data_IF_458749316170
#
_entry.id   IF_458749316170
#
_cell.length_a   1.000
_cell.length_b   1.000
_cell.length_c   1.000
_cell.angle_alpha   90.00
_cell.angle_beta   90.00
_cell.angle_gamma   90.00
#
_symmetry.space_group_name_H-M   'P 1'
#
loop_
_entity.id
_entity.type
_entity.pdbx_description
1 polymer ?
#
# COMPACT_ATOMS: atom_id res chain seq x y z
N UNK A 1 -16.97 -0.42 4.28
CA UNK A 1 -17.14 -1.85 3.63
C UNK A 1 -17.52 -3.03 4.95
N UNK A 2 -18.57 -3.68 4.95
CA UNK A 2 -19.37 -4.78 6.59
C UNK A 2 -19.00 -5.68 5.81
N UNK A 3 -17.90 -6.18 6.15
CA UNK A 3 -18.47 -8.10 5.78
C UNK A 3 -18.96 -8.61 6.72
N UNK A 4 -19.77 -8.95 7.19
CA UNK A 4 -19.81 -9.67 8.37
C UNK A 4 -19.26 -11.14 8.32
N UNK A 5 -18.72 -11.87 9.39
CA UNK A 5 -19.07 -13.14 9.84
C UNK A 5 -18.83 -14.16 8.85
N UNK A 6 -17.98 -15.44 9.29
CA UNK A 6 -17.72 -16.23 8.72
C UNK A 6 -17.12 -16.17 7.25
N UNK A 7 -16.67 -15.13 6.64
CA UNK A 7 -16.29 -14.84 5.34
C UNK A 7 -14.83 -15.02 5.54
N UNK A 8 -14.23 -16.48 4.85
CA UNK A 8 -13.13 -17.36 4.88
C UNK A 8 -12.10 -17.06 3.17
N UNK A 9 -11.01 -16.82 2.78
CA UNK A 9 -10.48 -17.02 1.71
C UNK A 9 -10.63 -15.86 0.55
N UNK A 10 -10.94 -14.86 1.30
CA UNK A 10 -11.16 -13.68 0.10
C UNK A 10 -9.84 -12.67 0.29
N UNK A 11 -9.91 -12.15 -1.01
CA UNK A 11 -9.10 -10.92 -0.89
C UNK A 11 -9.43 -9.39 -0.83
N UNK A 12 -8.91 -8.81 0.05
CA UNK A 12 -9.61 -6.99 -0.15
C UNK A 12 -8.47 -6.35 -0.30
N UNK A 13 -8.32 -6.27 -1.59
CA UNK A 13 -7.12 -5.44 -1.90
C UNK A 13 -7.51 -4.20 -3.07
N UNK A 14 -6.69 -3.44 -2.68
CA UNK A 14 -6.63 -2.12 -4.00
C UNK A 14 -8.49 -1.38 -3.16
N UNK A 15 -8.75 -1.37 -2.14
CA UNK A 15 -10.19 -0.45 -1.90
C UNK A 15 -10.05 0.82 -1.27
N UNK A 16 -10.72 1.81 -1.79
CA UNK A 16 -10.86 3.13 -0.81
C UNK A 16 -11.85 3.00 0.09
N UNK A 17 -11.73 2.70 2.06
CA UNK A 17 -12.70 3.17 2.67
C UNK A 17 -13.02 4.23 3.05
N UNK A 18 -13.67 5.13 3.21
CA UNK A 18 -13.43 6.40 3.65
C UNK A 18 -14.93 6.27 4.49
N UNK A 19 -14.92 7.51 5.23
CA UNK A 19 -16.17 7.64 6.50
C UNK A 19 -17.36 6.46 6.70
N UNK A 20 -16.46 5.16 7.06
CA UNK A 20 -17.86 4.08 7.05
C UNK A 20 -17.68 3.71 8.87
N UNK A 21 -18.54 3.75 9.24
CA UNK A 21 -18.75 3.05 11.10
C UNK A 21 -18.11 2.08 11.39
N UNK A 22 -17.36 1.37 10.16
CA UNK A 22 -17.12 0.03 10.80
C UNK A 22 -15.61 -0.34 10.05
N UNK A 23 -15.09 0.79 8.58
CA UNK A 23 -13.76 0.65 8.16
C UNK A 23 -14.00 -1.13 7.83
N UNK A 24 -12.53 -1.96 7.87
CA UNK A 24 -12.57 -3.25 7.97
C UNK A 24 -12.95 -4.04 8.73
N UNK A 25 -14.03 -4.73 9.29
CA UNK A 25 -14.71 -5.74 10.74
C UNK A 25 -14.56 -6.96 10.21
N UNK A 26 -13.87 -7.80 10.70
CA UNK A 26 -13.28 -9.02 10.59
C UNK A 26 -13.42 -9.88 11.61
N UNK A 27 -15.13 -10.47 11.87
CA UNK A 27 -15.51 -11.46 12.96
C UNK A 27 -16.07 -12.59 12.62
N UNK A 28 -15.27 -13.81 12.87
CA UNK A 28 -15.44 -15.55 13.30
C UNK A 28 -15.01 -15.46 11.42
N UNK A 29 -13.84 -14.71 10.58
CA UNK A 29 -13.47 -14.36 9.19
C UNK A 29 -12.01 -15.37 9.14
N UNK A 30 -11.72 -16.07 8.38
CA UNK A 30 -10.37 -17.00 8.56
C UNK A 30 -9.76 -16.69 6.83
N UNK A 31 -8.81 -16.84 7.25
CA UNK A 31 -7.48 -16.87 5.86
C UNK A 31 -7.86 -15.70 4.87
N UNK A 32 -8.31 -14.56 4.84
CA UNK A 32 -8.04 -13.80 4.13
C UNK A 32 -7.01 -12.66 4.08
N UNK A 33 -6.85 -12.15 2.93
CA UNK A 33 -5.79 -11.09 2.58
C UNK A 33 -6.34 -9.97 2.28
N UNK A 34 -5.37 -9.22 2.98
CA UNK A 34 -5.75 -7.73 3.52
C UNK A 34 -4.63 -6.49 3.25
N UNK A 35 -4.42 -6.36 2.06
CA UNK A 35 -3.78 -4.97 2.00
C UNK A 35 -3.71 -4.25 0.69
N UNK A 36 -3.34 -3.43 0.58
CA UNK A 36 -3.26 -2.22 -0.54
C UNK A 36 -4.61 -1.61 -0.24
N UNK A 37 -5.27 -1.45 0.92
CA UNK A 37 -6.44 -0.80 0.88
C UNK A 37 -6.40 0.49 1.38
N UNK A 38 -6.74 1.76 1.41
CA UNK A 38 -6.94 2.79 2.05
C UNK A 38 -8.34 3.15 2.95
N UNK A 39 -8.25 2.77 4.35
CA UNK A 39 -8.70 2.94 5.13
C UNK A 39 -8.97 4.05 6.11
N UNK A 40 -9.39 5.25 5.20
CA UNK A 40 -9.96 6.70 6.09
C UNK A 40 -11.26 6.82 7.06
N UNK A 41 -10.71 7.84 7.86
CA UNK A 41 -11.58 8.36 8.76
C UNK A 41 -12.71 7.66 9.59
N UNK A 42 -12.40 5.69 9.06
CA UNK A 42 -13.49 4.63 9.80
C UNK A 42 -13.45 5.13 11.55
N UNK A 43 -14.40 4.28 11.84
CA UNK A 43 -14.90 4.88 13.10
C UNK A 43 -15.97 3.28 13.91
N UNK A 44 -14.88 1.86 14.08
CA UNK A 44 -15.02 1.24 14.46
C UNK A 44 -16.19 0.83 16.02
N UNK A 45 -17.00 1.29 15.79
CA UNK A 45 -17.76 1.80 17.03
C UNK A 45 -18.36 -0.46 17.71
N UNK A 46 -17.54 -0.96 18.09
CA UNK A 46 -17.53 -2.54 18.82
C UNK A 46 -18.44 -2.05 19.89
N UNK A 47 -19.35 -2.85 19.75
CA UNK A 47 -20.55 -2.50 21.18
C UNK A 47 -20.01 -3.70 22.47
N UNK A 48 -19.06 -4.52 21.95
CA UNK A 48 -19.12 -5.41 22.87
C UNK A 48 -17.74 -5.53 24.00
N UNK A 49 -16.59 -4.22 23.96
CA UNK A 49 -15.90 -4.36 24.70
C UNK A 49 -15.62 -2.85 24.45
N UNK A 50 -15.24 -2.55 26.30
CA UNK A 50 -15.18 -1.13 26.68
C UNK A 50 -14.38 0.38 25.90
N UNK A 51 -13.87 -0.38 24.91
CA UNK A 51 -13.18 0.73 24.30
C UNK A 51 -13.92 1.71 22.94
N UNK A 52 -14.42 2.36 22.62
CA UNK A 52 -14.90 2.76 21.21
C UNK A 52 -13.95 3.62 21.22
N UNK A 53 -12.78 3.10 20.40
CA UNK A 53 -11.34 3.86 19.85
C UNK A 53 -11.54 3.37 18.20
N UNK A 54 -11.55 4.81 17.99
CA UNK A 54 -11.82 5.08 15.98
C UNK A 54 -10.36 4.42 15.87
N UNK A 55 -10.86 2.95 15.18
CA UNK A 55 -10.20 2.00 14.51
C UNK A 55 -10.61 1.99 12.87
N UNK A 56 -9.77 2.21 12.12
CA UNK A 56 -9.98 1.71 10.92
C UNK A 56 -9.77 0.31 10.73
N UNK A 57 -9.96 -0.67 11.45
CA UNK A 57 -9.73 -2.32 11.38
C UNK A 57 -9.79 -2.32 12.39
N UNK A 58 -10.80 -3.98 12.22
CA UNK A 58 -10.93 -4.99 13.39
C UNK A 58 -11.00 -6.75 12.79
N UNK A 59 -10.21 -7.09 14.03
CA UNK A 59 -9.58 -8.85 13.58
C UNK A 59 -9.71 -9.48 14.88
N UNK A 60 -11.13 -10.00 15.24
CA UNK A 60 -11.36 -11.55 15.80
C UNK A 60 -10.69 -12.91 15.68
N UNK A 61 -10.02 -12.72 14.46
CA UNK A 61 -9.47 -14.21 14.36
C UNK A 61 -7.51 -14.44 13.52
N UNK A 62 -7.06 -14.98 14.26
CA UNK A 62 -5.54 -14.89 13.91
C UNK A 62 -5.17 -15.32 12.79
N UNK A 63 -5.88 -15.79 11.95
CA UNK A 63 -5.02 -16.28 10.51
C UNK A 63 -5.45 -15.10 9.09
N UNK A 64 -6.19 -13.75 9.49
CA UNK A 64 -6.10 -13.25 8.05
C UNK A 64 -4.74 -12.85 8.36
N UNK A 65 -4.34 -12.22 7.21
CA UNK A 65 -2.69 -11.61 6.49
C UNK A 65 -3.30 -10.41 5.94
N UNK A 66 -2.82 -9.11 6.52
CA UNK A 66 -2.91 -7.91 6.94
C UNK A 66 -1.97 -6.96 6.12
N UNK A 67 -1.03 -7.79 5.01
CA UNK A 67 -0.08 -7.37 4.43
C UNK A 67 0.46 -8.00 3.37
N UNK A 68 1.29 -8.11 2.22
CA UNK A 68 1.54 -8.95 1.17
C UNK A 68 3.21 -9.41 1.32
N UNK A 69 3.44 -9.29 2.53
CA UNK A 69 5.22 -9.58 2.86
C UNK A 69 5.77 -8.19 2.70
N UNK A 70 5.56 -7.34 2.15
CA UNK A 70 6.14 -6.28 1.39
C UNK A 70 5.58 -4.67 1.48
N UNK A 71 3.87 -5.00 1.49
CA UNK A 71 3.17 -3.68 1.44
C UNK A 71 1.91 -4.27 2.33
N UNK A 72 1.47 -3.23 2.96
CA UNK A 72 0.55 -3.21 4.02
C UNK A 72 -0.95 -2.43 3.25
N UNK A 73 -1.45 -1.85 4.41
CA UNK A 73 -2.85 -1.08 3.92
C UNK A 73 -2.34 0.41 4.74
N UNK A 74 -3.08 1.39 4.28
CA UNK A 74 -3.08 3.03 4.48
C UNK A 74 -4.11 2.92 6.07
N UNK A 75 -3.84 3.34 6.70
CA UNK A 75 -4.82 3.45 7.70
C UNK A 75 -4.83 5.03 8.22
N UNK A 76 -5.81 5.89 8.34
CA UNK A 76 -5.29 7.50 8.81
C UNK A 76 -5.55 7.62 10.11
N UNK A 77 -5.18 6.77 10.98
CA UNK A 77 -5.33 6.68 12.37
C UNK A 77 -3.37 6.15 12.17
N UNK A 78 -3.04 5.69 11.55
CA UNK A 78 -1.58 4.96 11.49
C UNK A 78 -0.52 6.88 11.85
N UNK A 79 0.14 6.14 13.01
CA UNK A 79 0.78 7.79 13.35
C UNK A 79 2.39 7.32 13.30
N UNK A 80 2.85 6.11 12.73
CA UNK A 80 4.41 5.34 13.03
C UNK A 80 5.26 6.17 12.39
N UNK A 81 6.58 5.86 11.53
CA UNK A 81 7.67 7.13 11.35
C UNK A 81 8.28 5.67 10.14
N UNK A 82 8.34 6.32 9.07
CA UNK A 82 9.58 6.17 7.89
C UNK A 82 10.70 6.68 7.71
N UNK A 83 11.62 6.12 8.06
CA UNK A 83 12.61 6.38 8.18
C UNK A 83 13.65 6.53 7.39
N UNK A 84 13.54 5.74 6.05
CA UNK A 84 14.21 5.15 4.87
C UNK A 84 13.79 6.37 4.06
N UNK A 85 12.02 6.74 3.90
CA UNK A 85 11.53 7.60 2.97
C UNK A 85 11.33 6.65 2.07
N UNK A 86 10.76 5.16 1.87
CA UNK A 86 10.23 4.27 1.10
C UNK A 86 9.08 4.32 0.67
N UNK A 87 7.81 5.40 1.44
CA UNK A 87 6.43 5.13 1.93
C UNK A 87 5.72 4.18 2.84
N UNK A 88 6.66 3.26 3.16
CA UNK A 88 6.44 2.13 4.28
C UNK A 88 6.65 2.16 5.21
N UNK A 89 5.75 2.65 6.51
CA UNK A 89 6.05 2.64 7.68
C UNK A 89 7.09 1.32 8.78
N UNK A 90 7.81 2.09 9.44
CA UNK A 90 8.68 1.31 9.92
C UNK A 90 8.72 0.96 11.20
N UNK A 91 6.97 1.44 11.69
CA UNK A 91 6.34 0.97 13.19
C UNK A 91 5.38 -0.19 12.72
N UNK A 92 5.12 -1.14 12.83
CA UNK A 92 4.21 -1.98 12.66
C UNK A 92 2.90 -1.57 13.20
N UNK A 93 1.52 -1.63 12.36
CA UNK A 93 0.09 -1.68 13.11
C UNK A 93 -0.60 -2.85 13.77
N UNK A 94 -0.66 -2.65 14.84
CA UNK A 94 -1.37 -3.77 15.47
C UNK A 94 -2.86 -3.52 15.13
N UNK A 95 -3.62 -4.66 14.43
CA UNK A 95 -4.63 -4.32 14.61
C UNK A 95 -5.70 -5.12 15.66
N UNK A 96 -7.00 -3.82 16.23
CA UNK A 96 -7.41 -4.30 17.56
C UNK A 96 -8.42 -5.53 17.26
N UNK A 97 -8.66 -6.39 18.02
CA UNK A 97 -9.20 -7.49 18.26
C UNK A 97 -8.59 -8.46 19.41
N UNK A 98 -9.00 -9.81 19.50
CA UNK A 98 -8.55 -10.89 20.06
C UNK A 98 -7.36 -11.62 19.31
N UNK A 99 -7.47 -11.47 18.07
CA UNK A 99 -6.54 -12.13 17.30
C UNK A 99 -4.90 -12.01 17.60
N UNK A 100 -4.80 -10.83 17.78
CA UNK A 100 -3.25 -10.19 17.94
C UNK A 100 -2.76 -10.56 16.08
N UNK A 101 -3.17 -9.95 15.44
CA UNK A 101 -3.17 -9.59 13.94
C UNK A 101 -2.22 -8.44 13.57
N UNK A 102 -1.47 -7.99 12.87
CA UNK A 102 -0.51 -6.96 12.62
C UNK A 102 -0.20 -7.02 11.75
N UNK A 103 -0.78 -5.50 10.92
CA UNK A 103 0.22 -5.18 9.87
C UNK A 103 1.71 -4.82 9.95
N UNK A 104 2.42 -5.81 9.01
CA UNK A 104 4.32 -5.52 9.29
C UNK A 104 4.79 -4.11 8.22
N UNK A 105 3.75 -3.81 6.78
CA UNK A 105 4.33 -3.09 6.13
C UNK A 105 2.86 -1.29 5.93
N UNK A 106 2.55 -1.23 6.81
CA UNK A 106 1.56 0.46 6.86
C UNK A 106 2.00 0.58 5.82
N UNK A 107 1.37 1.31 5.28
CA UNK A 107 1.71 2.85 4.34
C UNK A 107 1.71 3.88 4.50
N UNK A 108 2.36 4.71 4.51
CA UNK A 108 2.49 5.99 4.73
C UNK A 108 1.33 7.10 4.36
N UNK A 109 0.77 6.47 3.34
CA UNK A 109 -0.27 7.41 1.96
C UNK A 109 -1.12 6.70 1.81
N UNK A 110 -2.21 6.94 1.39
CA UNK A 110 -3.53 6.82 0.67
C UNK A 110 -3.21 5.68 -0.51
N UNK A 111 -3.83 4.32 -0.68
CA UNK A 111 -2.86 3.44 -1.62
C UNK A 111 -4.03 4.59 -3.03
N UNK A 112 -3.12 4.75 -3.99
CA UNK A 112 -3.55 5.32 -5.53
C UNK A 112 -3.67 4.45 -6.09
N UNK A 113 -2.94 3.19 -6.19
CA UNK A 113 -2.96 2.18 -6.65
C UNK A 113 -0.50 1.78 -7.09
N UNK A 114 -0.73 0.98 -8.20
CA UNK A 114 0.43 1.07 -8.85
C UNK A 114 0.31 1.72 -10.16
N UNK A 115 0.33 3.50 -9.93
CA UNK A 115 0.91 4.37 -10.38
C UNK A 115 2.37 4.68 -10.36
N UNK A 116 2.71 3.65 -11.36
CA UNK A 116 4.47 3.81 -11.57
C UNK A 116 4.09 5.16 -12.09
N UNK A 117 5.15 5.66 -11.15
CA UNK A 117 4.96 7.39 -11.57
C UNK A 117 6.28 7.06 -12.97
N UNK A 118 5.65 7.50 -14.39
CA UNK A 118 6.09 7.83 -14.99
C UNK A 118 7.84 7.92 -15.04
N UNK A 119 8.68 7.04 -15.33
CA UNK A 119 9.97 7.43 -14.98
C UNK A 119 11.19 6.89 -13.22
N UNK A 120 9.89 6.18 -12.80
CA UNK A 120 10.06 5.68 -11.43
C UNK A 120 10.22 4.06 -11.76
N UNK A 121 11.28 3.64 -11.60
CA UNK A 121 11.64 2.23 -12.71
C UNK A 121 12.11 1.03 -11.29
N UNK A 122 12.30 1.56 -10.28
CA UNK A 122 12.34 0.96 -9.01
C UNK A 122 11.36 1.12 -7.74
N UNK A 123 10.35 1.25 -8.94
CA UNK A 123 9.12 1.61 -7.68
C UNK A 123 9.01 2.09 -6.07
N UNK A 124 10.26 2.86 -6.10
CA UNK A 124 10.02 3.64 -4.99
C UNK A 124 9.15 4.65 -4.56
N UNK A 125 8.38 5.48 -5.12
CA UNK A 125 7.54 6.18 -5.79
C UNK A 125 8.27 7.47 -5.68
N UNK A 126 9.95 7.38 -6.25
CA UNK A 126 10.92 8.68 -6.14
C UNK A 126 11.37 8.60 -7.58
N UNK A 127 11.52 9.79 -8.18
CA UNK A 127 12.37 9.71 -9.36
C UNK A 127 13.85 10.23 -9.35
N UNK A 128 14.40 9.23 -9.47
CA UNK A 128 16.01 9.54 -8.74
C UNK A 128 16.98 9.11 -10.14
N UNK A 129 18.40 9.34 -9.44
CA UNK A 129 19.38 9.17 -10.40
C UNK A 129 19.22 7.48 -10.35
N UNK A 130 18.47 6.43 -9.93
CA UNK A 130 18.75 5.07 -10.05
C UNK A 130 17.64 4.45 -10.95
N UNK A 131 16.29 5.22 -11.23
CA UNK A 131 15.65 5.45 -12.06
C UNK A 131 16.17 5.45 -13.76
N UNK A 132 16.80 6.67 -13.73
CA UNK A 132 17.92 6.61 -15.14
C UNK A 132 18.45 5.75 -15.40
N UNK A 133 19.52 4.81 -14.36
CA UNK A 133 20.38 4.04 -14.47
C UNK A 133 19.51 2.98 -14.89
N UNK A 134 18.12 2.36 -14.43
CA UNK A 134 17.36 1.44 -15.02
C UNK A 134 16.93 1.73 -16.69
N UNK A 135 16.70 2.67 -16.41
CA UNK A 135 16.10 3.21 -18.07
C UNK A 135 17.22 3.01 -19.09
N UNK A 136 18.36 3.55 -18.84
CA UNK A 136 19.91 3.25 -19.25
C UNK A 136 19.68 1.95 -19.88
N UNK A 137 19.84 0.76 -19.05
CA UNK A 137 19.81 -0.57 -18.88
C UNK A 137 18.74 -1.51 -20.11
N UNK A 138 17.44 -1.19 -19.65
CA UNK A 138 16.20 -1.50 -20.63
C UNK A 138 16.18 -0.47 -21.98
N UNK A 139 17.18 0.83 -22.21
CA UNK A 139 17.74 0.98 -23.52
C UNK A 139 18.82 0.48 -24.60
N UNK A 140 19.43 -0.20 -23.43
CA UNK A 140 20.64 -0.94 -23.95
C UNK A 140 20.36 -2.43 -24.38
N UNK A 141 19.57 -2.73 -23.79
CA UNK A 141 18.70 -4.26 -24.17
C UNK A 141 17.87 -3.98 -24.92
N UNK A 142 17.45 -3.07 -25.46
CA UNK A 142 16.20 -2.60 -26.35
C UNK A 142 14.84 -3.22 -26.11
N UNK A 143 14.44 -3.79 -24.07
CA UNK A 143 13.19 -3.93 -23.70
C UNK A 143 12.57 -2.39 -23.79
N UNK A 144 11.40 -3.40 -23.17
CA UNK A 144 9.83 -2.39 -23.78
C UNK A 144 9.39 -2.11 -21.69
N UNK A 145 9.51 -0.88 -21.63
CA UNK A 145 8.64 -0.81 -20.25
C UNK A 145 8.36 0.94 -20.19
N UNK A 146 6.88 0.42 -20.24
CA UNK A 146 5.81 1.49 -20.32
C UNK A 146 5.85 2.80 -19.05
N UNK A 147 6.66 2.54 -17.78
CA UNK A 147 7.43 3.38 -17.08
C UNK A 147 8.29 3.49 -17.38
N UNK A 148 9.45 3.38 -18.34
CA UNK A 148 10.88 3.82 -18.77
C UNK A 148 10.42 4.55 -20.00
N UNK A 149 9.63 4.56 -20.74
CA UNK A 149 8.91 5.38 -21.91
C UNK A 149 8.63 6.75 -21.76
N UNK A 150 9.41 7.75 -21.08
CA UNK A 150 9.16 9.11 -20.51
C UNK A 150 8.39 9.61 -21.54
N UNK A 151 9.47 9.90 -22.70
CA UNK A 151 8.96 10.92 -24.03
C UNK A 151 7.78 10.18 -24.62
N UNK A 152 7.06 8.90 -24.42
CA UNK A 152 5.54 8.67 -25.18
C UNK A 152 5.97 8.05 -26.72
N UNK A 153 7.27 7.85 -26.91
CA UNK A 153 7.86 7.34 -28.29
C UNK A 153 7.60 6.06 -28.55
N UNK A 154 6.60 5.08 -27.40
CA UNK A 154 6.96 3.57 -27.98
C UNK A 154 8.06 3.26 -27.53
N UNK A 155 9.15 3.26 -27.31
CA UNK A 155 10.82 3.18 -27.18
C UNK A 155 11.32 3.97 -25.54
N UNK A 156 11.94 2.48 -25.24
CA UNK A 156 12.82 2.81 -24.36
C UNK A 156 14.80 3.64 -24.75
N UNK A 157 14.61 5.10 -24.86
CA UNK A 157 16.38 5.04 -25.08
C UNK A 157 16.75 5.94 -24.66
N UNK A 158 18.42 5.99 -24.54
CA UNK A 158 18.98 7.32 -23.78
C UNK A 158 18.24 8.23 -23.19
N UNK A 159 17.40 8.70 -24.35
CA UNK A 159 16.66 9.88 -24.15
C UNK A 159 15.53 9.96 -23.03
N UNK A 160 14.88 8.99 -22.72
CA UNK A 160 14.03 8.55 -21.42
C UNK A 160 15.07 8.46 -20.59
N UNK A 161 16.27 7.79 -20.44
CA UNK A 161 17.27 7.93 -19.38
C UNK A 161 17.51 9.63 -19.11
N UNK A 162 17.92 10.72 -19.72
CA UNK A 162 18.33 11.49 -19.32
C UNK A 162 17.00 12.44 -19.40
N UNK A 163 16.15 12.07 -19.36
CA UNK A 163 14.53 12.96 -18.83
C UNK A 163 14.41 12.72 -17.28
N UNK A 164 14.32 11.15 -17.30
CA UNK A 164 14.40 10.56 -15.60
C UNK A 164 15.14 11.39 -15.40
N UNK A 165 16.78 11.50 -15.71
CA UNK A 165 17.48 11.91 -14.56
C UNK A 165 17.40 13.18 -14.41
N UNK A 166 17.20 14.28 -15.13
CA UNK A 166 16.60 15.64 -15.27
C UNK A 166 15.44 16.04 -14.29
N UNK A 167 14.59 15.28 -14.36
CA UNK A 167 13.55 14.88 -13.25
C UNK A 167 14.11 14.98 -11.88
N UNK A 168 14.91 13.78 -11.90
CA UNK A 168 15.63 13.84 -10.88
C UNK A 168 16.21 14.98 -9.55
N UNK A 169 16.26 15.82 -10.35
CA UNK A 169 17.70 16.52 -10.33
C UNK A 169 16.86 18.10 -9.43
N UNK A 170 14.88 18.49 -9.68
CA UNK A 170 14.34 18.92 -9.05
C UNK A 170 14.21 18.61 -7.83
#
# INVERSE_FOLDING_TARGET
MRLFYSSNYNALTRNTVPNSDYGIYLSSSSDNRIHHNSLIDNRIHDNHWANNADHNAYDSNGTNQWDSGSKGNYYSDYTGTDNNTDGIGDTHHPIPGSSGSIDHFPLMSPWTGDTSLKGDLNHDNQITSADAAIALLLAATGARDPVADVSGDDRVTSLDALMILQAAAE
#
